data_IF_269032398094
#
_entry.id   IF_269032398094
#
_cell.length_a   1.000
_cell.length_b   1.000
_cell.length_c   1.000
_cell.angle_alpha   90.00
_cell.angle_beta   90.00
_cell.angle_gamma   90.00
#
_symmetry.space_group_name_H-M   'P 1'
#
loop_
_entity.id
_entity.type
_entity.pdbx_description
1 polymer ?
#
# COMPACT_ATOMS: atom_id res chain seq x y z
N UNK A 1 1.85 2.55 -14.99
CA UNK A 1 2.27 2.69 -13.75
C UNK A 1 2.11 2.03 -12.63
N UNK A 2 2.91 1.82 -11.95
CA UNK A 2 2.39 0.61 -10.73
C UNK A 2 1.70 1.33 -9.50
N UNK A 3 0.41 0.52 -9.59
CA UNK A 3 -0.47 1.12 -8.49
C UNK A 3 0.15 1.10 -7.15
N UNK A 4 0.89 0.13 -6.77
CA UNK A 4 1.07 -0.36 -5.44
C UNK A 4 2.96 0.51 -5.26
N UNK A 5 3.19 1.23 -4.40
CA UNK A 5 4.57 1.10 -3.97
C UNK A 5 4.91 1.45 -2.44
N UNK A 6 5.87 0.73 -2.12
CA UNK A 6 6.28 0.95 -0.57
C UNK A 6 7.88 1.57 -0.36
N UNK A 7 7.41 2.38 1.17
CA UNK A 7 8.69 3.25 1.25
C UNK A 7 8.84 3.14 2.10
N UNK A 8 9.49 4.50 2.77
CA UNK A 8 9.82 5.22 3.76
C UNK A 8 9.66 6.82 4.03
N UNK A 9 9.43 7.34 5.33
CA UNK A 9 9.45 8.51 5.56
C UNK A 9 11.21 8.67 5.90
N UNK A 10 12.31 9.28 5.08
CA UNK A 10 13.15 9.79 5.68
C UNK A 10 13.44 10.92 5.91
N UNK A 11 13.90 11.45 7.24
CA UNK A 11 14.16 12.88 7.73
C UNK A 11 13.91 13.37 9.11
N UNK A 12 14.16 13.74 9.89
CA UNK A 12 13.45 14.15 11.00
C UNK A 12 12.14 15.79 11.27
N UNK A 13 12.68 16.17 10.37
CA UNK A 13 11.70 16.98 9.72
C UNK A 13 11.71 17.49 8.33
N UNK A 14 10.67 17.38 8.00
CA UNK A 14 9.45 17.33 6.65
C UNK A 14 10.10 16.10 6.18
N UNK A 15 9.94 15.08 6.82
CA UNK A 15 9.88 13.65 6.27
C UNK A 15 9.70 13.45 4.62
N UNK A 16 10.89 12.94 4.21
CA UNK A 16 10.33 12.80 2.72
C UNK A 16 10.23 11.34 2.57
N UNK A 17 9.19 11.11 1.69
CA UNK A 17 8.71 9.19 1.44
C UNK A 17 9.90 9.16 0.22
N UNK A 18 10.31 7.80 0.56
CA UNK A 18 11.50 7.14 -0.26
C UNK A 18 11.09 5.78 -0.56
N UNK A 19 10.90 5.55 -1.45
CA UNK A 19 10.44 4.20 -2.32
C UNK A 19 11.34 3.40 -1.97
N UNK A 20 11.22 2.34 -1.41
CA UNK A 20 12.35 0.95 -0.88
C UNK A 20 11.02 -0.19 -0.88
N UNK A 21 11.56 -1.62 -1.55
CA UNK A 21 10.60 -3.09 -1.19
C UNK A 21 12.25 -3.70 -0.20
N UNK A 22 12.54 -3.52 0.34
CA UNK A 22 13.98 -3.71 1.52
C UNK A 22 13.37 -2.99 2.71
N UNK A 23 13.42 -3.92 4.11
CA UNK A 23 13.29 -2.97 5.24
C UNK A 23 13.77 -3.56 6.15
N UNK A 24 13.56 -3.54 7.79
CA UNK A 24 14.32 -3.99 8.44
C UNK A 24 12.94 -4.35 9.80
N UNK A 25 13.26 -5.16 10.87
CA UNK A 25 12.51 -4.86 11.77
C UNK A 25 12.42 -3.43 12.52
N UNK A 26 11.45 -3.18 12.96
CA UNK A 26 10.90 -1.74 13.83
C UNK A 26 10.65 -0.59 12.88
N UNK A 27 11.02 -0.85 11.24
CA UNK A 27 10.43 -0.24 10.45
C UNK A 27 9.11 0.22 10.53
N UNK A 28 8.76 1.21 10.12
CA UNK A 28 7.13 1.43 9.60
C UNK A 28 7.21 1.82 8.04
N UNK A 29 6.37 0.54 7.31
CA UNK A 29 6.45 0.36 6.12
C UNK A 29 5.72 0.99 5.85
N UNK A 30 5.77 2.42 4.74
CA UNK A 30 4.80 2.96 4.37
C UNK A 30 4.27 2.55 2.83
N UNK A 31 2.95 2.10 2.89
CA UNK A 31 2.26 1.97 1.49
C UNK A 31 1.87 2.47 1.00
N UNK A 32 1.71 3.20 -0.27
CA UNK A 32 0.58 4.22 -0.99
C UNK A 32 -0.03 3.50 -2.59
N UNK A 33 -1.32 3.38 -2.54
CA UNK A 33 -1.93 2.79 -3.55
C UNK A 33 -2.38 3.86 -4.55
N UNK A 34 -2.34 4.23 -5.38
CA UNK A 34 -3.22 5.28 -6.60
C UNK A 34 -4.30 4.96 -7.48
N UNK A 35 -5.38 5.22 -7.23
CA UNK A 35 -6.14 5.20 -7.63
C UNK A 35 -6.77 6.13 -8.62
N UNK A 36 -7.18 5.54 -9.69
CA UNK A 36 -7.50 6.41 -11.05
C UNK A 36 -8.69 6.33 -11.91
N UNK A 37 -9.27 6.68 -12.44
CA UNK A 37 -10.60 6.79 -13.15
C UNK A 37 -9.89 6.20 -14.41
N UNK A 38 -11.41 5.81 -15.27
CA UNK A 38 -10.86 5.09 -16.41
C UNK A 38 -9.85 6.01 -17.99
N UNK A 39 -10.49 6.98 -17.69
CA UNK A 39 -9.26 8.62 -17.63
C UNK A 39 -8.28 8.68 -17.90
N UNK A 40 -7.62 7.99 -16.56
CA UNK A 40 -6.43 8.33 -15.67
C UNK A 40 -6.27 8.80 -14.68
N UNK A 41 -7.74 10.34 -14.48
CA UNK A 41 -8.01 11.08 -13.49
C UNK A 41 -7.88 9.77 -12.36
N UNK A 42 -7.02 10.97 -11.25
CA UNK A 42 -6.98 10.71 -9.67
C UNK A 42 -8.37 10.49 -8.76
N UNK A 43 -8.82 9.48 -8.42
CA UNK A 43 -10.18 9.22 -7.88
C UNK A 43 -9.68 9.70 -6.07
N UNK A 44 -10.49 10.58 -5.93
CA UNK A 44 -10.31 11.14 -4.62
C UNK A 44 -11.69 11.11 -3.51
N UNK A 45 -11.25 10.31 -2.34
CA UNK A 45 -12.33 9.49 -1.18
C UNK A 45 -13.08 8.34 -1.77
N UNK A 46 -12.16 7.50 -2.80
CA UNK A 46 -12.01 6.09 -2.81
C UNK A 46 -11.69 5.41 -1.42
N UNK A 47 -12.33 4.10 -0.89
CA UNK A 47 -11.88 3.39 0.14
C UNK A 47 -11.16 2.38 -0.42
N UNK A 48 -9.89 1.92 -0.06
CA UNK A 48 -8.89 1.43 -0.36
C UNK A 48 -8.74 0.14 0.98
N UNK A 49 -9.19 -1.23 0.49
CA UNK A 49 -8.76 -2.33 1.48
C UNK A 49 -7.50 -3.31 0.73
N UNK A 50 -6.29 -2.98 1.57
CA UNK A 50 -5.44 -4.08 1.12
C UNK A 50 -5.32 -5.30 2.72
N UNK A 51 -4.69 -6.18 1.99
CA UNK A 51 -4.37 -7.45 2.68
C UNK A 51 -2.59 -7.29 2.77
N UNK A 52 -1.63 -7.64 4.02
CA UNK A 52 -0.56 -8.01 4.29
C UNK A 52 0.09 -9.38 4.60
N UNK A 53 0.35 -10.31 4.09
CA UNK A 53 0.73 -11.69 4.00
C UNK A 53 2.00 -11.93 4.15
N UNK A 54 2.29 -12.02 5.61
CA UNK A 54 3.83 -12.66 6.29
C UNK A 54 4.32 -13.89 5.41
N UNK A 55 5.73 -13.60 5.48
CA UNK A 55 6.43 -15.04 5.30
C UNK A 55 5.59 -16.61 6.38
N UNK A 56 5.21 -16.15 7.68
CA UNK A 56 4.49 -17.33 7.97
C UNK A 56 3.41 -17.24 7.71
N UNK A 57 2.31 -17.17 6.78
CA UNK A 57 1.22 -17.16 5.96
C UNK A 57 0.21 -15.93 6.65
N UNK A 58 0.75 -15.39 7.95
CA UNK A 58 -0.52 -14.71 9.04
C UNK A 58 -0.61 -13.32 8.41
N UNK A 59 -2.07 -12.88 7.73
CA UNK A 59 -2.39 -11.81 7.09
C UNK A 59 -2.84 -10.84 7.75
N UNK A 60 -2.86 -9.58 7.66
CA UNK A 60 -2.95 -8.19 8.11
C UNK A 60 -3.96 -7.35 7.08
N UNK A 61 -5.28 -7.18 7.24
CA UNK A 61 -6.05 -6.61 6.78
C UNK A 61 -6.05 -4.70 6.89
N UNK A 62 -5.66 -4.10 6.36
CA UNK A 62 -6.21 -2.31 6.75
C UNK A 62 -6.77 -1.68 5.59
N UNK A 63 -7.23 -0.93 5.81
CA UNK A 63 -8.09 -0.03 5.11
C UNK A 63 -7.83 2.04 4.91
N UNK A 64 -7.63 2.53 4.16
CA UNK A 64 -7.50 3.61 4.11
C UNK A 64 -8.15 4.41 2.74
N UNK A 65 -8.17 5.77 3.43
CA UNK A 65 -9.57 6.69 2.08
C UNK A 65 -8.09 7.42 1.18
N UNK A 66 -8.31 7.44 -0.81
CA UNK A 66 -7.43 8.57 -0.96
C UNK A 66 -7.82 9.52 -1.15
N UNK A 67 -6.54 10.11 -1.35
CA UNK A 67 -6.54 11.59 -0.73
C UNK A 67 -6.99 12.30 -2.33
N UNK A 68 -6.57 13.74 -2.65
CA UNK A 68 -7.27 14.76 -3.92
C UNK A 68 -5.79 14.42 -5.18
N UNK A 69 -4.57 13.20 -4.71
CA UNK A 69 -3.70 12.78 -5.85
C UNK A 69 -4.30 11.11 -6.07
N UNK A 70 -5.67 10.68 -5.45
CA UNK A 70 -6.02 9.71 -5.65
C UNK A 70 -5.01 8.62 -4.61
N UNK A 71 -4.40 8.74 -3.71
CA UNK A 71 -3.41 8.01 -3.39
C UNK A 71 -4.40 7.51 -2.10
N UNK A 72 -4.36 6.78 -1.52
CA UNK A 72 -4.36 5.92 -0.51
C UNK A 72 -3.10 5.55 0.47
N UNK A 73 -2.92 6.04 1.53
CA UNK A 73 -1.93 5.65 2.08
C UNK A 73 -1.76 4.83 3.42
N UNK A 74 -1.12 4.06 3.99
CA UNK A 74 -0.92 2.98 4.78
C UNK A 74 -0.06 3.38 5.89
N UNK A 75 0.19 2.37 6.96
CA UNK A 75 1.26 2.53 7.96
C UNK A 75 1.34 1.28 8.23
N UNK A 76 2.51 0.47 7.98
CA UNK A 76 2.07 -0.89 8.34
C UNK A 76 3.54 -0.78 9.45
N UNK A 77 3.69 -1.15 10.70
CA UNK A 77 4.66 -1.08 11.75
C UNK A 77 5.45 -2.56 11.93
N UNK A 78 6.46 -3.03 11.25
CA UNK A 78 6.91 -4.60 12.13
C UNK A 78 7.57 -4.28 13.22
N UNK A 79 7.09 -5.40 13.83
CA UNK A 79 7.72 -5.49 15.11
C UNK A 79 9.46 -5.88 15.58
N UNK A 80 9.74 -5.28 16.77
CA UNK A 80 11.01 -6.37 16.71
C UNK A 80 11.57 -7.96 16.48
N UNK A 81 10.12 -8.84 16.66
CA UNK A 81 10.25 -10.18 16.31
C UNK A 81 9.53 -10.16 14.92
N UNK A 82 9.10 -9.53 14.16
CA UNK A 82 8.50 -9.90 12.92
C UNK A 82 9.18 -11.07 11.96
N UNK A 83 8.86 -11.56 11.29
CA UNK A 83 9.20 -12.85 10.48
C UNK A 83 10.41 -12.41 9.96
N UNK A 84 11.28 -12.40 9.67
CA UNK A 84 12.00 -11.91 8.31
C UNK A 84 12.20 -12.83 6.79
N UNK A 85 11.92 -12.23 5.54
CA UNK A 85 11.51 -12.49 4.66
C UNK A 85 10.55 -11.92 3.34
N UNK A 86 9.64 -12.44 2.46
CA UNK A 86 8.99 -11.89 2.06
C UNK A 86 7.31 -11.47 2.23
N UNK A 87 6.94 -10.01 1.95
CA UNK A 87 5.79 -9.69 2.58
C UNK A 87 5.18 -9.68 1.14
N UNK A 88 4.08 -10.17 1.23
CA UNK A 88 3.35 -9.65 0.26
C UNK A 88 1.75 -8.84 0.31
N UNK A 89 1.82 -7.72 -0.60
CA UNK A 89 0.57 -7.15 -0.53
C UNK A 89 -0.34 -7.07 -1.33
N UNK A 90 -1.67 -7.03 -1.15
CA UNK A 90 -2.41 -7.23 -2.03
C UNK A 90 -3.97 -6.16 -1.65
N UNK A 91 -4.34 -6.11 -2.91
CA UNK A 91 -5.47 -4.92 -3.08
C UNK A 91 -6.70 -5.64 -3.03
N UNK A 92 -7.46 -5.74 -2.05
CA UNK A 92 -8.63 -6.29 -2.08
C UNK A 92 -9.81 -6.07 -2.14
N UNK A 93 -9.90 -4.75 -1.91
CA UNK A 93 -11.25 -4.19 -2.29
C UNK A 93 -10.92 -2.36 -2.56
N UNK A 94 -11.81 -2.11 -3.16
CA UNK A 94 -11.66 -0.74 -3.88
C UNK A 94 -13.47 0.23 -4.12
N UNK A 95 -13.31 1.22 -3.10
CA UNK A 95 -15.33 1.26 -2.97
C UNK A 95 -15.24 3.18 -2.70
N UNK A 96 -16.28 3.10 -3.79
CA UNK A 96 -16.64 5.08 -3.71
C UNK A 96 -18.29 5.04 -3.89
N UNK A 97 -18.93 5.55 -3.48
CA UNK A 97 -20.05 5.25 -3.83
C UNK A 97 -20.35 6.56 -5.07
N UNK A 98 -21.39 5.51 -6.32
CA UNK A 98 -21.70 6.53 -7.26
C UNK A 98 -20.54 5.68 -8.43
N UNK A 99 -19.40 4.87 -8.17
CA UNK A 99 -18.68 4.14 -8.97
C UNK A 99 -18.45 2.42 -8.96
N UNK A 100 -18.59 2.28 -9.86
CA UNK A 100 -18.00 0.09 -10.08
C UNK A 100 -16.49 -0.23 -10.01
N UNK A 101 -15.62 -0.29 -9.15
CA UNK A 101 -14.55 -0.58 -9.14
C UNK A 101 -14.43 -1.96 -10.11
N UNK A 102 -13.83 -1.80 -10.99
CA UNK A 102 -13.11 -2.86 -11.93
C UNK A 102 -11.49 -3.53 -11.55
N UNK A 103 -11.81 -4.86 -11.39
CA UNK A 103 -10.43 -5.40 -10.64
C UNK A 103 -9.73 -5.63 -12.01
N UNK A 104 -10.45 -5.84 -12.98
CA UNK A 104 -9.42 -6.18 -14.44
C UNK A 104 -8.63 -5.08 -15.27
N UNK A 105 -9.13 -4.10 -14.90
CA UNK A 105 -8.36 -2.57 -15.07
C UNK A 105 -6.74 -2.44 -14.11
N UNK A 106 -6.95 -3.48 -13.18
CA UNK A 106 -5.44 -3.08 -12.30
C UNK A 106 -4.34 -3.72 -12.73
N UNK A 107 -3.40 -3.01 -12.88
CA UNK A 107 -2.14 -3.87 -13.86
C UNK A 107 -0.90 -3.77 -12.68
N UNK A 108 -0.93 -3.45 -11.44
CA UNK A 108 -0.48 -4.12 -10.25
C UNK A 108 -1.49 -4.05 -8.58
N UNK A 109 -2.04 -5.40 -8.50
CA UNK A 109 -2.65 -5.34 -7.47
C UNK A 109 -1.86 -5.64 -6.43
N UNK A 110 -1.15 -6.88 -6.84
CA UNK A 110 0.30 -7.64 -6.07
C UNK A 110 1.47 -6.99 -5.54
N UNK A 111 2.34 -6.00 -4.73
CA UNK A 111 3.66 -6.54 -4.15
C UNK A 111 3.99 -6.73 -3.37
N UNK A 112 5.55 -7.43 -3.63
CA UNK A 112 6.20 -8.01 -2.63
C UNK A 112 7.49 -6.96 -2.07
N UNK A 113 7.28 -7.06 -0.63
CA UNK A 113 8.69 -6.30 -0.14
C UNK A 113 9.19 -7.35 0.59
N UNK A 114 10.36 -7.14 0.87
CA UNK A 114 11.62 -8.51 1.94
C UNK A 114 11.85 -7.57 3.21
N UNK A 115 11.91 -8.05 4.38
CA UNK A 115 12.01 -7.66 5.48
C UNK A 115 13.15 -8.26 6.08
N UNK A 116 14.51 -7.67 6.22
CA UNK A 116 15.90 -8.24 6.29
C UNK A 116 16.45 -8.65 7.72
#
# INVERSE_FOLDING_TARGET
MDNIVTGLYVGKKDPVFTETSSFQPKNVVIIRVKIVDSSGNAVEGASVTITITNPNGDIVTLTSTTDNQGIAEFSYRLNPKTPLGIYTINVTDVSLTGYTYDPNANVVSTLDFNVN
#
